data_IF_330059524809
#
_entry.id   IF_330059524809
#
_cell.length_a   1.000
_cell.length_b   1.000
_cell.length_c   1.000
_cell.angle_alpha   90.00
_cell.angle_beta   90.00
_cell.angle_gamma   90.00
#
_symmetry.space_group_name_H-M   'P 1'
#
loop_
_entity.id
_entity.type
_entity.pdbx_description
1 polymer ?
#
# COMPACT_ATOMS: atom_id res chain seq x y z
N UNK A 1 42.08 -7.10 -30.54
CA UNK A 1 42.24 -7.51 -29.34
C UNK A 1 41.48 -6.52 -28.10
N UNK A 2 41.91 -5.30 -28.42
CA UNK A 2 41.12 -3.92 -27.68
C UNK A 2 39.78 -4.27 -27.07
N UNK A 3 39.07 -4.22 -28.56
CA UNK A 3 37.38 -3.66 -28.11
C UNK A 3 36.61 -4.91 -27.53
N UNK A 4 37.49 -6.17 -27.39
CA UNK A 4 36.71 -7.47 -26.71
C UNK A 4 37.12 -7.63 -25.24
N UNK A 5 37.74 -7.03 -24.76
CA UNK A 5 38.29 -6.80 -23.33
C UNK A 5 37.39 -5.70 -22.55
N UNK A 6 37.04 -4.41 -23.35
CA UNK A 6 36.31 -3.01 -23.16
C UNK A 6 34.95 -3.94 -23.06
N UNK A 7 34.35 -4.04 -24.16
CA UNK A 7 32.57 -4.85 -24.28
C UNK A 7 32.46 -6.10 -22.77
N UNK A 8 33.88 -6.47 -22.40
CA UNK A 8 33.46 -7.48 -21.05
C UNK A 8 33.56 -6.83 -20.18
N UNK A 9 34.04 -5.81 -19.87
CA UNK A 9 34.16 -5.11 -18.40
C UNK A 9 33.00 -4.24 -18.19
N UNK A 10 32.21 -3.48 -19.53
CA UNK A 10 30.54 -3.24 -19.43
C UNK A 10 29.95 -4.02 -18.99
N UNK A 11 29.97 -5.13 -19.46
CA UNK A 11 28.86 -6.36 -19.66
C UNK A 11 28.69 -6.91 -18.02
N UNK A 12 30.13 -7.01 -17.41
CA UNK A 12 30.59 -7.66 -15.99
C UNK A 12 30.17 -6.49 -14.82
N UNK A 13 30.13 -4.61 -15.19
CA UNK A 13 29.93 -4.07 -14.73
C UNK A 13 28.10 -3.81 -14.42
N UNK A 14 27.62 -3.92 -15.90
CA UNK A 14 26.36 -4.10 -15.73
C UNK A 14 25.60 -5.29 -14.41
N UNK A 15 26.27 -6.10 -14.46
CA UNK A 15 25.63 -7.49 -14.38
C UNK A 15 26.13 -7.17 -12.60
N UNK A 16 27.34 -6.55 -12.35
CA UNK A 16 27.28 -6.36 -10.94
C UNK A 16 26.22 -4.91 -10.23
N UNK A 17 26.11 -3.93 -10.84
CA UNK A 17 25.50 -3.14 -10.85
C UNK A 17 23.70 -3.95 -10.45
N UNK A 18 23.52 -4.86 -10.83
CA UNK A 18 22.00 -5.72 -10.96
C UNK A 18 22.34 -6.09 -9.82
N UNK A 19 23.17 -7.04 -9.14
CA UNK A 19 23.50 -8.16 -7.88
C UNK A 19 23.15 -6.30 -7.01
N UNK A 20 23.47 -5.72 -7.06
CA UNK A 20 23.80 -4.41 -5.99
C UNK A 20 22.07 -4.02 -5.59
N UNK A 21 21.07 -3.69 -6.92
CA UNK A 21 19.95 -3.79 -6.41
C UNK A 21 19.21 -4.72 -5.82
N UNK A 22 19.41 -6.11 -5.96
CA UNK A 22 18.60 -6.43 -5.43
C UNK A 22 19.49 -7.47 -4.00
N UNK A 23 20.53 -6.82 -3.61
CA UNK A 23 21.17 -7.21 -2.11
C UNK A 23 20.46 -6.21 -1.07
N UNK A 24 19.83 -5.23 -1.07
CA UNK A 24 18.75 -4.63 -0.50
C UNK A 24 17.07 -4.51 -0.55
N UNK A 25 17.35 -6.01 -1.19
CA UNK A 25 15.56 -6.29 -1.22
C UNK A 25 15.12 -7.22 0.28
N UNK A 26 13.98 -7.07 0.51
CA UNK A 26 13.28 -7.81 1.32
C UNK A 26 12.33 -8.55 0.89
N UNK A 27 12.55 -10.45 1.16
CA UNK A 27 11.28 -10.83 0.84
C UNK A 27 10.30 -11.19 1.70
N UNK A 28 9.16 -10.75 1.15
CA UNK A 28 8.39 -10.69 1.76
C UNK A 28 7.27 -12.24 2.08
N UNK A 29 6.49 -12.58 2.43
CA UNK A 29 5.23 -13.14 2.55
C UNK A 29 3.92 -12.59 2.08
N UNK A 30 3.13 -12.94 1.58
CA UNK A 30 2.21 -13.02 0.78
C UNK A 30 0.96 -14.11 0.93
N UNK A 31 -0.05 -13.39 1.62
CA UNK A 31 -0.98 -13.82 2.26
C UNK A 31 -2.12 -13.43 2.68
N UNK A 32 -3.74 -13.71 2.05
CA UNK A 32 -4.67 -13.08 2.14
C UNK A 32 -4.96 -11.58 1.17
N UNK A 33 -3.69 -11.32 0.39
CA UNK A 33 -3.86 -9.77 -0.09
C UNK A 33 -3.25 -8.93 0.77
N UNK A 34 -2.37 -9.46 1.43
CA UNK A 34 -1.13 -8.54 2.42
C UNK A 34 0.38 -8.73 2.20
N UNK A 35 1.13 -7.27 2.04
CA UNK A 35 2.40 -7.94 2.20
C UNK A 35 3.26 -7.86 3.65
N UNK A 36 3.65 -9.22 4.42
CA UNK A 36 4.03 -9.43 5.49
C UNK A 36 5.56 -9.61 5.05
N UNK A 37 6.14 -8.21 5.87
CA UNK A 37 7.70 -7.72 6.27
C UNK A 37 8.20 -9.07 7.14
N UNK A 38 9.53 -9.52 7.09
CA UNK A 38 10.18 -10.08 8.05
C UNK A 38 11.11 -9.28 9.08
N UNK A 39 10.69 -8.58 10.46
CA UNK A 39 10.92 -7.80 10.96
C UNK A 39 11.53 -7.97 12.12
N UNK A 40 12.55 -7.31 13.45
CA UNK A 40 12.53 -7.14 14.51
C UNK A 40 11.69 -5.51 15.37
N UNK A 41 11.05 -5.92 16.54
CA UNK A 41 10.75 -4.69 16.91
C UNK A 41 11.54 -5.05 18.28
N UNK A 42 12.59 -4.05 18.65
CA UNK A 42 13.51 -3.66 19.78
C UNK A 42 13.92 -5.17 20.02
N UNK A 43 14.68 -5.75 19.44
CA UNK A 43 15.01 -7.46 19.07
C UNK A 43 14.17 -8.55 19.02
N UNK A 44 12.85 -8.49 19.35
CA UNK A 44 11.84 -9.54 18.96
C UNK A 44 11.10 -9.48 18.00
N UNK A 45 10.98 -10.96 17.35
CA UNK A 45 10.43 -11.12 16.02
C UNK A 45 9.51 -11.20 15.83
N UNK A 46 8.98 -10.02 14.36
CA UNK A 46 8.12 -9.61 14.74
C UNK A 46 7.67 -9.64 12.92
N UNK A 47 6.12 -9.92 12.40
CA UNK A 47 5.67 -9.73 11.26
C UNK A 47 4.63 -8.62 11.28
N UNK A 48 5.38 -8.01 10.07
CA UNK A 48 4.50 -6.44 9.90
C UNK A 48 3.48 -6.15 8.36
N UNK A 49 2.61 -5.97 8.22
CA UNK A 49 1.97 -6.15 7.30
C UNK A 49 2.86 -4.47 6.67
N UNK A 50 2.85 -4.78 5.36
CA UNK A 50 3.28 -2.87 4.38
C UNK A 50 1.94 -2.07 4.34
N UNK A 51 2.15 -1.14 4.40
CA UNK A 51 0.57 -0.09 4.55
C UNK A 51 0.70 1.21 3.53
N UNK A 52 0.90 1.35 2.28
CA UNK A 52 1.14 2.17 1.74
C UNK A 52 0.22 3.52 2.16
N UNK A 53 -1.29 2.85 2.32
CA UNK A 53 -2.42 3.71 2.85
C UNK A 53 -2.35 4.79 4.03
N UNK A 54 -1.21 4.05 5.24
CA UNK A 54 -0.84 4.57 5.77
C UNK A 54 0.45 5.42 6.36
N UNK A 55 0.64 6.16 7.07
CA UNK A 55 1.87 7.04 7.09
C UNK A 55 2.71 6.83 9.02
N UNK A 56 1.36 5.78 9.61
CA UNK A 56 2.74 5.48 11.06
C UNK A 56 3.00 3.89 10.78
N UNK A 57 4.09 3.28 11.71
CA UNK A 57 4.59 2.28 12.01
C UNK A 57 3.45 1.69 13.72
N UNK A 58 2.41 0.81 13.34
CA UNK A 58 1.41 0.71 14.13
C UNK A 58 2.21 -0.83 14.99
N UNK A 59 2.16 -0.97 15.94
CA UNK A 59 2.11 -2.43 17.10
C UNK A 59 0.49 -2.84 16.92
N UNK A 60 0.74 -4.36 16.94
CA UNK A 60 -0.51 -5.16 17.28
C UNK A 60 -0.71 -4.83 18.77
N UNK A 61 -1.81 -4.75 19.50
CA UNK A 61 -2.00 -5.19 21.12
C UNK A 61 -1.47 -6.32 21.13
N UNK A 62 -1.65 -7.44 21.31
CA UNK A 62 -1.25 -8.81 21.52
C UNK A 62 -0.21 -8.95 21.28
N UNK A 63 0.15 -8.67 20.30
CA UNK A 63 2.00 -8.59 20.26
C UNK A 63 2.94 -7.80 21.48
N UNK A 64 2.46 -6.68 21.18
CA UNK A 64 2.92 -6.00 22.58
C UNK A 64 2.46 -6.65 24.17
N UNK A 65 1.23 -6.84 23.96
CA UNK A 65 1.12 -7.68 25.56
C UNK A 65 2.05 -9.12 25.21
N UNK A 66 2.35 -9.72 24.17
CA UNK A 66 3.26 -11.16 24.69
C UNK A 66 4.69 -10.87 24.21
N UNK A 67 5.09 -9.76 23.97
CA UNK A 67 6.56 -9.54 23.45
C UNK A 67 7.39 -9.52 24.68
N UNK A 68 6.74 -9.01 25.65
CA UNK A 68 7.54 -8.48 27.10
C UNK A 68 8.15 -6.83 27.20
N UNK A 69 7.82 -6.63 25.68
CA UNK A 69 8.43 -5.17 25.69
C UNK A 69 7.44 -3.72 26.97
N UNK A 70 8.40 -3.68 26.96
CA UNK A 70 7.66 -1.82 28.26
C UNK A 70 8.30 -0.18 27.80
N UNK A 71 6.86 0.48 27.24
CA UNK A 71 7.18 1.66 27.23
C UNK A 71 6.86 2.66 27.86
N UNK A 72 7.85 3.46 28.58
CA UNK A 72 7.29 3.84 29.58
C UNK A 72 6.47 5.37 29.62
N UNK A 73 6.70 5.79 28.08
CA UNK A 73 6.03 7.62 27.45
C UNK A 73 4.93 6.56 26.58
N UNK A 74 4.19 6.54 27.00
CA UNK A 74 2.29 6.34 26.79
C UNK A 74 1.28 7.41 26.35
N UNK A 75 0.28 7.76 25.68
CA UNK A 75 -0.61 8.22 25.38
C UNK A 75 -1.98 8.11 25.13
N UNK A 76 -3.14 8.87 24.82
CA UNK A 76 -4.35 8.11 23.67
C UNK A 76 -4.24 9.54 22.50
N UNK A 77 -4.27 8.55 21.20
CA UNK A 77 -4.80 9.65 20.31
C UNK A 77 -6.18 9.26 20.04
N UNK A 78 -6.72 9.83 19.24
CA UNK A 78 -7.66 9.72 17.97
C UNK A 78 -7.21 9.29 16.83
N UNK A 79 -7.71 8.03 16.28
CA UNK A 79 -6.94 7.31 14.96
C UNK A 79 -8.00 7.57 14.13
N UNK A 80 -8.01 7.75 12.90
CA UNK A 80 -9.12 7.35 11.81
C UNK A 80 -8.68 7.06 10.27
N UNK A 81 -8.91 5.92 9.95
CA UNK A 81 -8.81 4.90 9.06
C UNK A 81 -9.62 4.73 7.75
N UNK A 82 -9.35 3.66 7.58
CA UNK A 82 -10.45 3.36 5.80
C UNK A 82 -11.76 3.04 6.59
N UNK A 83 -11.94 2.96 7.35
CA UNK A 83 -13.62 2.33 8.39
C UNK A 83 -14.47 4.33 8.64
N UNK A 84 -15.66 3.47 8.68
CA UNK A 84 -16.64 4.69 8.98
C UNK A 84 -16.87 5.31 10.70
N UNK A 85 -15.41 5.62 10.96
CA UNK A 85 -15.78 6.28 12.73
C UNK A 85 -14.31 6.28 12.72
N UNK A 86 -14.33 6.91 13.75
CA UNK A 86 -12.91 7.11 14.40
C UNK A 86 -12.92 6.43 15.78
N UNK A 87 -11.30 5.80 16.44
CA UNK A 87 -11.15 4.96 17.69
C UNK A 87 -10.00 5.86 18.72
N UNK A 88 -10.34 5.41 19.33
CA UNK A 88 -9.28 5.91 20.53
C UNK A 88 -7.82 4.56 20.68
N UNK A 89 -6.91 4.95 20.33
CA UNK A 89 -5.88 4.08 20.35
C UNK A 89 -4.93 4.61 21.94
N UNK A 90 -4.58 3.44 22.21
CA UNK A 90 -2.91 3.84 22.82
C UNK A 90 -1.61 4.36 21.77
N UNK A 91 -0.60 4.99 22.36
CA UNK A 91 0.30 5.31 21.30
C UNK A 91 1.64 5.62 22.54
N UNK A 92 2.59 5.37 21.56
CA UNK A 92 4.48 4.58 22.44
C UNK A 92 4.49 6.26 21.84
N UNK A 93 5.47 6.98 22.68
CA UNK A 93 6.06 8.14 22.18
C UNK A 93 7.42 8.01 22.19
N UNK A 94 8.15 7.33 21.51
CA UNK A 94 9.81 6.88 21.40
C UNK A 94 10.25 5.79 22.33
N UNK A 95 11.23 4.92 21.74
CA UNK A 95 11.78 3.85 22.77
C UNK A 95 11.62 2.52 21.89
N UNK A 96 10.50 2.84 20.43
CA UNK A 96 10.20 1.94 19.33
C UNK A 96 11.67 1.99 18.49
N UNK A 97 11.87 0.62 18.21
CA UNK A 97 13.13 0.74 16.65
C UNK A 97 12.52 -1.24 16.48
N UNK A 98 12.26 -0.63 14.54
CA UNK A 98 12.11 -1.84 13.79
C UNK A 98 13.32 -1.88 12.86
N UNK A 99 13.68 -3.11 12.87
CA UNK A 99 14.84 -3.21 12.18
C UNK A 99 14.50 -4.36 10.98
N UNK A 100 14.91 -4.45 9.94
CA UNK A 100 14.92 -5.03 8.79
C UNK A 100 16.07 -4.83 7.53
N UNK A 101 16.29 -6.20 7.43
CA UNK A 101 17.21 -6.32 6.35
C UNK A 101 18.52 -5.44 6.28
N UNK A 102 19.27 -5.14 8.25
CA UNK A 102 20.24 -4.78 8.36
C UNK A 102 19.95 -3.10 8.86
N UNK A 103 18.73 -2.77 8.26
CA UNK A 103 18.30 -0.92 8.23
C UNK A 103 17.32 -1.00 9.55
N UNK A 104 17.33 0.06 10.86
CA UNK A 104 16.84 -0.01 11.58
C UNK A 104 16.23 1.62 11.59
N UNK A 105 14.83 1.29 11.85
CA UNK A 105 13.74 2.53 11.69
C UNK A 105 13.55 3.16 13.24
N UNK A 106 13.09 4.40 13.62
CA UNK A 106 13.25 4.68 14.83
C UNK A 106 11.65 5.89 14.81
N UNK A 107 10.38 4.98 14.72
CA UNK A 107 9.18 5.46 14.16
C UNK A 107 8.64 5.99 15.90
N UNK A 108 7.93 7.12 16.05
CA UNK A 108 7.52 7.95 16.99
C UNK A 108 6.30 8.99 15.84
N UNK A 109 5.08 9.43 16.70
CA UNK A 109 4.81 8.19 17.49
C UNK A 109 4.14 6.86 16.86
N UNK A 110 3.92 6.01 17.63
CA UNK A 110 3.97 4.50 17.46
C UNK A 110 2.23 3.65 17.94
N UNK A 111 1.30 4.24 17.16
CA UNK A 111 0.07 3.85 17.54
C UNK A 111 0.04 2.06 18.06
N UNK A 112 -0.85 1.78 19.39
CA UNK A 112 -1.29 0.56 19.48
C UNK A 112 -2.72 -0.09 19.31
N UNK A 113 -2.80 -0.93 18.67
CA UNK A 113 -4.14 -0.87 17.47
C UNK A 113 -4.59 -2.71 17.82
N UNK A 114 -5.75 -2.85 17.75
CA UNK A 114 -6.34 -4.62 17.82
C UNK A 114 -5.86 -4.71 16.48
N UNK A 115 -5.11 -5.43 15.47
CA UNK A 115 -5.10 -5.37 14.11
C UNK A 115 -5.54 -7.43 13.72
N UNK A 116 -5.46 -7.83 14.84
CA UNK A 116 -6.30 -9.07 14.68
C UNK A 116 -7.92 -9.12 13.94
N UNK A 117 -8.48 -8.40 14.91
CA UNK A 117 -9.70 -7.73 14.54
C UNK A 117 -10.20 -6.98 13.00
N UNK A 118 -9.05 -6.26 12.75
CA UNK A 118 -8.71 -5.42 11.27
C UNK A 118 -9.01 -6.51 10.28
N UNK A 119 -7.59 -7.11 10.48
CA UNK A 119 -6.95 -7.74 8.82
C UNK A 119 -7.44 -9.09 8.64
N UNK A 120 -8.13 -9.74 10.00
CA UNK A 120 -8.38 -11.17 9.71
C UNK A 120 -7.27 -12.29 9.72
N UNK A 121 -6.11 -12.24 10.18
CA UNK A 121 -5.18 -12.59 9.66
C UNK A 121 -4.01 -12.07 10.87
N UNK A 122 -3.13 -13.09 11.42
CA UNK A 122 -2.02 -12.09 12.51
C UNK A 122 -1.03 -11.73 11.84
N UNK A 123 -0.89 -10.19 12.79
CA UNK A 123 0.68 -9.37 12.09
C UNK A 123 0.74 -8.77 13.64
N UNK A 124 1.80 -8.52 13.95
CA UNK A 124 2.29 -8.09 14.95
C UNK A 124 2.66 -6.60 14.54
N UNK A 125 2.23 -6.00 13.61
CA UNK A 125 2.55 -4.16 13.31
C UNK A 125 1.53 -3.88 11.99
N UNK A 126 1.84 -2.66 11.63
CA UNK A 126 2.09 -2.19 10.14
C UNK A 126 3.12 -1.39 10.11
N UNK A 127 4.08 -1.46 8.87
CA UNK A 127 4.75 -0.59 8.75
C UNK A 127 4.49 0.32 7.40
N UNK A 128 4.35 1.85 7.99
CA UNK A 128 3.79 2.58 7.07
C UNK A 128 4.48 3.69 6.47
N UNK A 129 4.12 4.37 5.37
CA UNK A 129 5.08 5.18 4.54
C UNK A 129 6.02 6.09 5.60
N UNK A 130 5.95 6.44 6.41
CA UNK A 130 6.50 7.56 7.08
C UNK A 130 8.03 7.65 7.27
N UNK A 131 7.96 6.39 7.44
CA UNK A 131 9.35 5.88 7.49
C UNK A 131 10.38 5.58 5.78
N UNK A 132 9.19 5.53 4.83
CA UNK A 132 10.05 4.99 3.63
C UNK A 132 9.78 6.18 3.00
N UNK A 133 9.11 7.30 2.74
CA UNK A 133 8.04 8.23 2.05
C UNK A 133 9.51 9.32 1.26
N UNK A 134 10.71 9.35 1.50
CA UNK A 134 11.63 9.98 0.77
C UNK A 134 12.42 9.00 0.03
N UNK A 135 12.14 7.74 0.24
CA UNK A 135 13.10 6.34 -1.16
C UNK A 135 12.06 5.99 -1.85
N UNK A 136 12.47 5.31 -2.56
CA UNK A 136 12.03 4.50 -4.31
C UNK A 136 11.69 3.44 -3.64
N UNK A 137 9.88 3.13 -3.49
CA UNK A 137 9.33 1.63 -3.22
C UNK A 137 9.48 0.95 -4.16
N UNK A 138 10.02 -0.08 -4.18
CA UNK A 138 10.20 -1.52 -4.99
C UNK A 138 9.39 -2.17 -4.83
N UNK A 139 7.99 -3.01 -5.38
CA UNK A 139 7.78 -4.13 -5.17
C UNK A 139 7.18 -5.22 -6.27
N UNK A 140 7.51 -6.05 -6.22
CA UNK A 140 7.80 -6.82 -7.03
C UNK A 140 6.79 -8.00 -6.76
N UNK A 141 5.59 -8.23 -6.73
CA UNK A 141 4.77 -9.16 -6.71
C UNK A 141 4.67 -10.33 -6.76
N UNK A 142 5.01 -10.61 -7.76
CA UNK A 142 5.70 -11.99 -8.50
C UNK A 142 6.67 -12.85 -7.97
N UNK A 143 7.49 -11.74 -7.78
CA UNK A 143 9.00 -12.14 -7.24
C UNK A 143 9.10 -12.15 -5.29
N UNK A 144 7.35 -11.50 -4.84
CA UNK A 144 7.72 -11.35 -3.63
C UNK A 144 8.70 -10.75 -2.97
N UNK A 145 9.14 -9.90 -3.68
CA UNK A 145 10.19 -8.77 -3.42
C UNK A 145 10.06 -7.12 -3.31
N UNK A 146 10.38 -7.21 -1.70
CA UNK A 146 10.88 -4.92 -1.48
C UNK A 146 11.85 -4.98 -1.37
N UNK A 147 11.63 -3.65 -1.94
CA UNK A 147 13.31 -2.68 -1.53
C UNK A 147 12.89 -1.13 -1.32
N UNK A 148 13.74 -1.05 -0.23
CA UNK A 148 13.41 0.98 -0.25
C UNK A 148 14.72 1.62 -0.74
N UNK A 149 14.71 2.07 -1.86
CA UNK A 149 16.08 2.62 -2.73
C UNK A 149 16.25 3.96 -2.49
N UNK A 150 17.33 4.52 -2.28
CA UNK A 150 17.62 6.45 -2.49
C UNK A 150 17.17 7.09 -3.34
N UNK A 151 17.66 6.26 -4.37
CA UNK A 151 17.01 6.35 -6.00
C UNK A 151 17.27 5.27 -6.83
N UNK A 152 16.56 5.59 -8.07
CA UNK A 152 16.63 4.74 -9.14
C UNK A 152 17.89 4.24 -9.86
N UNK A 153 18.28 3.41 -10.57
CA UNK A 153 19.91 3.45 -10.99
C UNK A 153 19.16 2.95 -12.95
N UNK A 154 20.24 3.36 -13.47
CA UNK A 154 19.70 3.43 -14.85
C UNK A 154 19.55 2.05 -15.40
N UNK A 155 18.51 1.73 -16.03
CA UNK A 155 17.74 0.50 -16.27
C UNK A 155 16.67 -0.08 -15.98
N UNK A 156 16.35 0.33 -14.57
CA UNK A 156 15.33 -0.44 -13.36
C UNK A 156 14.26 -0.16 -13.73
N UNK A 157 13.91 0.92 -14.73
CA UNK A 157 12.00 1.35 -15.47
C UNK A 157 11.83 0.57 -17.05
N UNK A 158 12.96 -0.18 -17.12
CA UNK A 158 13.00 -0.13 -18.51
C UNK A 158 12.05 -1.75 -18.97
N UNK A 159 10.68 -1.15 -19.62
CA UNK A 159 9.74 -2.25 -20.19
C UNK A 159 8.46 -2.08 -18.73
N UNK A 160 8.81 -0.60 -17.90
CA UNK A 160 7.54 -0.26 -17.45
C UNK A 160 6.55 0.92 -17.97
N UNK A 161 5.56 0.80 -17.52
CA UNK A 161 4.58 1.89 -18.00
C UNK A 161 4.78 3.05 -16.64
N UNK A 162 5.25 4.29 -17.27
CA UNK A 162 5.59 5.21 -16.55
C UNK A 162 3.88 5.77 -16.20
N UNK A 163 3.42 6.50 -15.58
CA UNK A 163 2.24 7.04 -15.00
C UNK A 163 2.57 8.00 -14.05
N UNK A 164 2.48 9.45 -14.20
CA UNK A 164 2.48 10.14 -13.40
C UNK A 164 1.36 10.30 -12.35
N UNK A 165 2.17 10.90 -11.04
CA UNK A 165 1.79 11.00 -10.06
C UNK A 165 1.12 12.24 -9.14
N UNK A 166 0.30 12.05 -8.32
CA UNK A 166 -0.12 13.89 -7.43
C UNK A 166 -0.08 13.32 -6.34
N UNK A 167 0.15 14.25 -5.48
CA UNK A 167 0.05 13.82 -3.92
C UNK A 167 -1.49 14.48 -2.84
N UNK A 168 -2.25 13.81 -2.07
CA UNK A 168 -2.80 14.38 -1.68
C UNK A 168 -2.39 15.20 -0.62
N UNK A 169 -3.23 16.55 -0.85
CA UNK A 169 -2.04 17.43 -0.02
C UNK A 169 -2.31 17.67 1.50
N UNK A 170 -3.00 16.79 2.55
CA UNK A 170 -3.08 16.57 3.63
C UNK A 170 -2.52 15.57 3.95
N UNK A 171 -1.80 14.54 2.79
CA UNK A 171 -1.19 12.92 2.98
C UNK A 171 0.01 12.82 2.22
N UNK A 172 0.67 13.84 2.35
CA UNK A 172 1.55 13.65 1.11
C UNK A 172 2.61 12.57 0.59
N UNK A 173 2.52 11.86 1.60
CA UNK A 173 3.08 10.28 1.25
C UNK A 173 2.30 9.47 -0.02
N UNK A 174 0.41 9.75 0.24
CA UNK A 174 -0.30 8.81 -0.27
C UNK A 174 -0.37 9.99 -1.52
N UNK A 175 0.31 8.55 -2.67
CA UNK A 175 0.06 8.74 -4.24
C UNK A 175 -0.86 8.17 -4.77
N UNK A 176 -1.72 9.53 -5.79
CA UNK A 176 -2.65 9.63 -6.53
C UNK A 176 -2.32 9.65 -7.84
N UNK A 177 -2.53 8.36 -8.83
CA UNK A 177 -2.23 8.85 -10.05
C UNK A 177 -4.16 8.57 -11.01
N UNK A 178 -3.92 8.77 -12.17
CA UNK A 178 -4.79 8.51 -13.12
C UNK A 178 -5.59 7.16 -13.36
N UNK A 179 -7.04 6.96 -13.29
CA UNK A 179 -7.55 6.00 -13.35
C UNK A 179 -8.56 5.98 -14.13
N UNK A 180 -9.08 4.89 -15.26
CA UNK A 180 -10.33 4.62 -15.74
C UNK A 180 -11.00 3.14 -16.01
N UNK A 181 -12.09 3.50 -15.55
CA UNK A 181 -12.76 2.61 -15.12
C UNK A 181 -14.29 2.51 -15.92
N UNK A 182 -14.28 1.44 -17.04
CA UNK A 182 -15.45 1.16 -17.74
C UNK A 182 -16.45 0.20 -17.17
N UNK A 183 -17.66 0.54 -17.28
CA UNK A 183 -19.22 0.10 -16.62
C UNK A 183 -19.16 -0.81 -17.64
N UNK A 184 -19.98 -1.96 -17.32
CA UNK A 184 -21.22 -2.65 -17.44
C UNK A 184 -21.77 -2.22 -19.37
N UNK A 185 -22.20 -1.10 -18.53
CA UNK A 185 -23.11 -0.22 -19.85
C UNK A 185 -22.04 0.54 -20.98
N UNK A 186 -20.94 0.26 -20.65
CA UNK A 186 -20.18 1.30 -21.45
C UNK A 186 -19.38 2.69 -21.52
N UNK A 187 -20.26 2.87 -20.16
CA UNK A 187 -19.89 4.19 -19.37
C UNK A 187 -18.19 4.31 -19.18
N UNK A 188 -17.58 5.31 -19.19
CA UNK A 188 -16.23 5.17 -18.83
C UNK A 188 -15.81 6.54 -17.41
N UNK A 189 -15.58 5.61 -16.55
CA UNK A 189 -15.51 7.02 -15.62
C UNK A 189 -14.03 6.87 -15.68
N UNK A 190 -13.37 8.37 -16.05
CA UNK A 190 -12.11 8.99 -15.34
C UNK A 190 -12.02 9.66 -14.24
N UNK A 191 -11.06 8.61 -13.60
CA UNK A 191 -10.98 9.72 -11.81
C UNK A 191 -9.57 9.26 -11.54
N UNK A 192 -9.42 9.38 -9.80
CA UNK A 192 -8.27 9.66 -9.50
C UNK A 192 -7.80 7.98 -8.73
N UNK A 193 -7.13 7.00 -8.83
CA UNK A 193 -6.48 6.06 -8.16
C UNK A 193 -5.65 6.59 -7.02
N UNK A 194 -5.83 5.70 -6.18
CA UNK A 194 -4.58 5.63 -4.73
C UNK A 194 -4.29 4.41 -4.31
N UNK A 195 -2.49 4.15 -4.36
CA UNK A 195 -2.07 3.00 -3.95
C UNK A 195 -2.52 2.75 -2.38
N UNK A 196 -2.81 1.56 -2.23
CA UNK A 196 -2.98 1.10 -0.73
C UNK A 196 -2.61 -0.41 -0.47
N UNK A 197 -1.63 -1.05 -0.05
CA UNK A 197 -1.01 -2.00 -0.03
C UNK A 197 -1.73 -2.57 1.68
N UNK A 198 -2.06 -1.89 2.04
CA UNK A 198 -2.78 -2.00 3.63
C UNK A 198 -4.02 -2.49 3.10
N UNK A 199 -5.35 -2.63 1.57
CA UNK A 199 -6.19 -3.34 1.44
C UNK A 199 -5.58 -4.72 1.11
N UNK A 200 -6.53 -5.54 1.22
CA UNK A 200 -6.26 -6.70 0.25
C UNK A 200 -7.58 -6.46 -0.76
N UNK A 201 -8.10 -5.49 -0.71
CA UNK A 201 -9.22 -5.63 -2.05
C UNK A 201 -9.20 -5.26 -3.40
N UNK A 202 -9.41 -5.18 -4.29
CA UNK A 202 -9.50 -4.79 -5.83
C UNK A 202 -9.82 -3.52 -5.61
N UNK A 203 -10.51 -3.03 -6.42
CA UNK A 203 -11.22 -0.80 -6.72
C UNK A 203 -12.07 -1.00 -5.60
N UNK A 204 -12.04 -0.05 -5.12
CA UNK A 204 -12.72 0.32 -3.94
C UNK A 204 -13.59 2.16 -4.01
N UNK A 205 -14.11 2.14 -4.57
CA UNK A 205 -14.59 3.20 -4.80
C UNK A 205 -15.20 4.29 -3.62
N UNK A 206 -14.47 5.35 -3.44
CA UNK A 206 -15.24 6.55 -2.56
C UNK A 206 -16.75 6.62 -2.59
N UNK A 207 -17.36 7.05 -0.88
CA UNK A 207 -19.16 7.25 -1.48
C UNK A 207 -19.16 8.31 -1.80
N UNK A 208 -18.91 9.15 -2.27
CA UNK A 208 -19.06 10.63 -2.76
C UNK A 208 -18.05 10.07 -4.26
N UNK A 209 -17.51 9.05 -4.73
CA UNK A 209 -17.22 8.75 -5.95
C UNK A 209 -18.19 7.73 -6.31
N UNK A 210 -19.15 7.17 -5.53
CA UNK A 210 -19.96 6.36 -6.34
C UNK A 210 -21.45 7.23 -6.35
N UNK A 211 -21.73 8.14 -5.25
CA UNK A 211 -22.61 9.35 -5.94
C UNK A 211 -22.54 10.01 -6.89
N UNK A 212 -21.43 10.74 -6.86
CA UNK A 212 -20.72 11.51 -8.33
C UNK A 212 -21.32 10.01 -9.80
N UNK A 213 -21.02 9.31 -9.38
CA UNK A 213 -21.18 8.35 -10.78
C UNK A 213 -22.49 7.64 -11.06
N UNK A 214 -23.39 7.83 -9.94
CA UNK A 214 -24.77 7.51 -9.73
C UNK A 214 -24.29 5.40 -9.49
N UNK A 215 -23.34 5.30 -9.37
CA UNK A 215 -22.57 3.41 -8.81
C UNK A 215 -24.28 3.14 -8.04
N UNK A 216 -24.89 3.91 -6.99
CA UNK A 216 -26.09 3.40 -6.01
C UNK A 216 -27.04 2.87 -7.16
N UNK A 217 -26.90 3.53 -8.41
CA UNK A 217 -28.43 2.92 -9.22
C UNK A 217 -28.01 2.01 -10.23
N UNK A 218 -26.58 1.07 -9.80
CA UNK A 218 -26.63 -0.28 -10.89
C UNK A 218 -27.56 -1.53 -10.57
N UNK A 219 -27.81 -1.73 -11.28
CA UNK A 219 -28.71 -3.14 -11.26
C UNK A 219 -27.98 -4.76 -10.77
N UNK A 220 -26.54 -4.51 -11.18
CA UNK A 220 -25.86 -5.54 -10.56
C UNK A 220 -25.16 -5.67 -9.22
N UNK A 221 -25.63 -4.38 -8.57
CA UNK A 221 -24.66 -4.12 -7.47
C UNK A 221 -24.89 -5.28 -6.06
N UNK A 222 -24.02 -5.65 -5.11
CA UNK A 222 -24.77 -6.72 -4.37
C UNK A 222 -23.70 -6.18 -3.39
N UNK A 223 -24.87 -6.04 -2.14
CA UNK A 223 -24.00 -5.75 -0.61
C UNK A 223 -22.32 -6.89 -0.61
N UNK A 224 -21.33 -5.77 0.09
CA UNK A 224 -20.13 -6.70 0.35
C UNK A 224 -20.47 -8.29 0.79
N UNK A 225 -19.62 -8.92 0.40
CA UNK A 225 -19.83 -10.54 1.05
C UNK A 225 -19.07 -10.81 2.28
N UNK A 226 -18.20 -9.56 2.10
CA UNK A 226 -17.42 -9.70 3.08
C UNK A 226 -17.34 -8.46 4.25
N UNK A 227 -17.25 -8.29 5.54
CA UNK A 227 -17.28 -7.28 6.22
C UNK A 227 -15.33 -6.51 5.66
N UNK A 228 -15.91 -5.00 5.54
CA UNK A 228 -14.72 -4.69 5.03
C UNK A 228 -14.40 -3.57 6.25
N UNK A 229 -13.34 -3.97 6.76
CA UNK A 229 -12.71 -3.16 8.31
C UNK A 229 -11.91 -2.15 8.16
N UNK A 230 -11.24 -1.54 9.16
CA UNK A 230 -10.21 -0.53 9.22
C UNK A 230 -9.72 -0.19 10.57
N UNK A 231 -8.46 0.80 10.37
CA UNK A 231 -8.96 1.72 12.30
C UNK A 231 -9.95 2.66 11.79
N UNK A 232 -11.38 2.68 12.93
CA UNK A 232 -12.78 3.33 13.09
C UNK A 232 -13.77 2.58 12.57
N UNK A 233 -13.55 1.13 12.39
CA UNK A 233 -14.43 0.32 12.08
C UNK A 233 -14.79 -0.50 11.53
N UNK A 234 -15.81 -1.08 10.72
CA UNK A 234 -16.32 -1.80 9.81
C UNK A 234 -16.71 -0.82 8.89
N UNK A 235 -16.71 -1.17 7.17
CA UNK A 235 -17.29 -0.39 5.97
C UNK A 235 -18.12 -0.69 5.78
N UNK A 236 -19.54 -0.74 5.16
CA UNK A 236 -20.45 -1.01 4.42
C UNK A 236 -21.04 -0.64 2.93
N UNK A 237 -21.12 -1.39 2.10
CA UNK A 237 -20.90 -0.59 0.54
C UNK A 237 -21.25 -2.16 -0.50
N UNK A 238 -21.37 -1.84 -1.65
CA UNK A 238 -21.59 -2.92 -2.86
C UNK A 238 -20.73 -3.21 -3.72
N UNK A 239 -20.48 -4.44 -4.28
CA UNK A 239 -19.55 -4.99 -5.14
C UNK A 239 -20.69 -4.89 -7.08
N UNK A 240 -19.73 -4.33 -7.39
CA UNK A 240 -20.26 -4.36 -9.20
C UNK A 240 -19.61 -5.01 -10.08
N UNK A 241 -20.27 -5.56 -10.96
CA UNK A 241 -19.26 -5.86 -12.79
C UNK A 241 -18.77 -4.90 -13.19
N UNK A 242 -17.77 -5.01 -13.73
CA UNK A 242 -16.77 -3.89 -14.62
C UNK A 242 -16.62 -4.67 -15.70
N UNK A 243 -16.49 -3.65 -17.04
CA UNK A 243 -16.18 -4.32 -18.08
C UNK A 243 -14.53 -3.91 -18.20
N UNK A 244 -14.00 -3.39 -17.39
CA UNK A 244 -12.57 -3.51 -17.74
C UNK A 244 -11.68 -1.90 -16.55
N UNK A 245 -10.64 -2.17 -16.34
CA UNK A 245 -10.00 -0.54 -15.65
C UNK A 245 -8.44 -0.81 -16.67
N UNK A 246 -7.91 0.72 -16.09
CA UNK A 246 -6.86 0.97 -16.78
C UNK A 246 -5.95 2.06 -15.58
N UNK A 247 -4.45 2.08 -15.87
CA UNK A 247 -3.65 2.82 -15.62
C UNK A 247 -3.00 3.01 -16.56
N UNK A 248 -2.53 4.52 -16.97
CA UNK A 248 -1.66 5.22 -18.08
C UNK A 248 -1.47 3.87 -19.32
N UNK A 249 -3.29 3.37 -19.40
CA UNK A 249 -3.44 2.67 -20.60
C UNK A 249 -3.00 1.16 -20.40
N UNK A 250 -2.36 0.91 -19.72
CA UNK A 250 -2.24 -0.61 -18.91
C UNK A 250 -3.60 -1.02 -18.70
N UNK A 251 -4.35 -2.24 -18.58
CA UNK A 251 -5.03 -2.99 -19.04
C UNK A 251 -5.23 -3.31 -17.30
N UNK A 252 -5.96 -3.63 -16.30
CA UNK A 252 -5.75 -3.84 -15.06
C UNK A 252 -6.85 -5.08 -15.51
N UNK A 253 -5.86 -6.74 -14.51
CA UNK A 253 -6.50 -7.80 -14.56
C UNK A 253 -7.80 -8.03 -13.73
N UNK A 254 -9.30 -6.74 -13.77
CA UNK A 254 -10.15 -7.21 -13.04
C UNK A 254 -11.34 -7.01 -13.39
N UNK A 255 -12.80 -7.61 -13.21
CA UNK A 255 -13.52 -7.03 -13.65
C UNK A 255 -14.81 -7.07 -12.52
N UNK A 256 -14.69 -6.60 -11.32
CA UNK A 256 -15.42 -6.34 -10.39
C UNK A 256 -14.67 -5.68 -9.84
N UNK A 257 -15.62 -4.38 -9.09
CA UNK A 257 -15.32 -3.28 -8.39
C UNK A 257 -16.07 -3.13 -7.02
N UNK A 258 -16.02 -2.41 -6.12
CA UNK A 258 -16.80 -1.96 -4.96
C UNK A 258 -16.45 -0.83 -4.46
N UNK A 259 -17.93 -0.38 -4.15
CA UNK A 259 -18.45 1.22 -3.39
C UNK A 259 -18.63 1.74 -2.01
N UNK A 260 -17.95 1.68 -1.21
CA UNK A 260 -18.38 2.13 0.39
C UNK A 260 -19.66 3.06 0.07
N UNK A 261 -20.41 3.05 1.40
CA UNK A 261 -20.86 4.14 2.25
C UNK A 261 -20.82 4.65 3.18
N UNK A 262 -19.27 4.41 3.25
CA UNK A 262 -18.88 5.31 4.69
C UNK A 262 -19.14 7.13 4.49
N UNK A 263 -19.64 7.39 6.02
CA UNK A 263 -19.70 9.03 6.06
C UNK A 263 -18.43 9.95 5.96
N UNK A 264 -17.86 9.24 6.81
CA UNK A 264 -16.49 9.29 7.38
C UNK A 264 -14.98 8.27 6.76
N UNK A 265 -13.36 8.68 7.27
CA UNK A 265 -13.08 7.99 6.40
C UNK A 265 -11.93 8.04 5.48
N UNK A 266 -11.04 7.30 5.16
CA UNK A 266 -10.88 7.48 3.43
C UNK A 266 -11.55 6.98 2.55
N UNK A 267 -12.72 5.93 2.65
CA UNK A 267 -13.05 6.02 1.45
C UNK A 267 -14.57 6.64 1.51
N UNK A 268 -14.78 8.15 2.07
CA UNK A 268 -15.72 8.91 2.44
C UNK A 268 -14.55 10.34 1.89
N UNK A 269 -13.55 9.86 1.21
CA UNK A 269 -12.74 11.30 1.06
C UNK A 269 -13.28 11.61 -0.79
N UNK A 270 -12.93 12.84 -1.14
CA UNK A 270 -13.12 13.68 -2.40
C UNK A 270 -11.93 14.07 -2.99
N UNK A 271 -10.68 13.95 -2.01
CA UNK A 271 -9.11 13.79 -2.94
C UNK A 271 -9.14 12.79 -4.45
N UNK A 272 -9.46 11.69 -3.91
CA UNK A 272 -9.50 10.87 -5.14
C UNK A 272 -11.14 9.59 -4.74
N UNK A 273 -10.28 9.08 -6.50
CA UNK A 273 -12.43 8.32 -7.01
C UNK A 273 -12.12 6.95 -5.93
N UNK A 274 -11.09 6.47 -6.29
CA UNK A 274 -10.93 4.99 -6.13
C UNK A 274 -9.47 4.56 -5.29
N UNK A 275 -9.66 3.58 -3.96
CA UNK A 275 -8.83 2.58 -3.84
C UNK A 275 -8.48 1.93 -4.57
N UNK A 276 -7.56 1.58 -4.80
CA UNK A 276 -6.43 0.66 -5.30
C UNK A 276 -5.69 -0.59 -4.83
N UNK A 277 -6.42 -1.68 -4.30
CA UNK A 277 -5.57 -2.45 -3.14
C UNK A 277 -4.74 -3.69 -3.82
N UNK A 278 -4.68 -4.86 -2.89
CA UNK A 278 -3.29 -5.67 -3.45
C UNK A 278 -4.07 -6.61 -4.34
N UNK A 279 -5.37 -7.28 -4.09
CA UNK A 279 -6.12 -7.56 -5.25
C UNK A 279 -5.76 -7.38 -6.84
N UNK A 280 -5.28 -5.72 -7.16
CA UNK A 280 -4.69 -5.32 -8.45
C UNK A 280 -3.48 -5.36 -8.81
N UNK A 281 -2.78 -5.19 -7.36
CA UNK A 281 -1.29 -4.99 -7.41
C UNK A 281 -0.66 -6.19 -7.72
N UNK A 282 -1.24 -7.45 -6.97
CA UNK A 282 -0.73 -8.85 -6.95
C UNK A 282 0.25 -9.47 -8.19
N UNK A 283 -0.41 -8.59 -9.48
CA UNK A 283 -0.13 -9.16 -10.76
C UNK A 283 1.05 -8.25 -11.38
N UNK A 284 1.82 -7.51 -10.80
CA UNK A 284 2.67 -6.40 -11.23
C UNK A 284 4.01 -6.38 -10.60
N UNK A 285 5.00 -5.68 -11.02
CA UNK A 285 5.88 -5.53 -10.49
C UNK A 285 5.54 -3.81 -10.64
N UNK A 286 5.90 -2.90 -9.39
CA UNK A 286 5.87 -1.46 -9.50
C UNK A 286 6.84 -0.79 -8.18
N UNK A 287 7.18 0.58 -8.94
CA UNK A 287 7.92 1.16 -8.36
C UNK A 287 7.32 2.62 -8.64
N UNK A 288 7.30 3.00 -6.89
CA UNK A 288 6.93 4.34 -6.71
C UNK A 288 8.11 5.28 -6.23
N UNK A 289 8.39 6.16 -7.16
CA UNK A 289 8.93 7.35 -6.77
C UNK A 289 8.49 8.82 -6.68
N UNK A 290 8.32 9.06 -5.23
CA UNK A 290 7.55 10.00 -4.62
C UNK A 290 8.25 11.22 -5.21
N UNK A 291 9.21 11.65 -4.77
CA UNK A 291 10.38 12.93 -5.15
C UNK A 291 10.16 13.04 -6.87
N UNK A 292 10.32 12.20 -8.09
CA UNK A 292 10.13 11.87 -8.98
C UNK A 292 8.68 12.35 -9.58
N UNK A 293 7.68 12.00 -8.48
CA UNK A 293 6.16 11.99 -9.00
C UNK A 293 5.92 10.94 -9.86
N UNK A 294 6.13 9.92 -10.07
CA UNK A 294 5.84 8.83 -11.10
C UNK A 294 5.83 7.44 -10.31
N UNK A 295 4.74 6.83 -10.95
CA UNK A 295 4.64 5.55 -10.61
C UNK A 295 4.91 4.53 -11.97
N UNK A 296 5.40 3.68 -11.53
CA UNK A 296 6.05 2.53 -12.73
C UNK A 296 5.62 1.43 -12.75
N UNK A 297 4.77 0.75 -13.32
CA UNK A 297 3.80 -0.47 -13.41
C UNK A 297 4.21 -1.68 -14.91
N UNK A 298 4.79 -2.64 -14.47
CA UNK A 298 5.02 -3.82 -14.61
C UNK A 298 4.40 -4.97 -14.71
#
# INVERSE_FOLDING_TARGET
>A
MKYHAILRRCIIGLLLMQQAAFGQSIDFQYEKHHIYLPATVNGKAARLVFDSGSSYVCLDSTFLAGSGLNYPQRGKAMMKGAGDGMQTADVIFGGVSVSMNGKTYKPSPVPVIDLRAILKNPADGLFGMGEVKDKVIVIDFPKRAIAFLDALTPGMTEGYTQVPIEYDPAQPWRAIFPLEVTLNSGTVISGKGVIDTGSGQGLEFTSKAAAKYHLDQLADRKPYKMDIGGVGGSSAGYDFGIAGARIGGLALPVTEAGYSTNTTGALASDVFTTLVGNEVWEHFAIILDLKAKELYIK
#
